data_IF_952802345278
#
_entry.id   IF_952802345278
#
_cell.length_a   1.000
_cell.length_b   1.000
_cell.length_c   1.000
_cell.angle_alpha   90.00
_cell.angle_beta   90.00
_cell.angle_gamma   90.00
#
_symmetry.space_group_name_H-M   'P 1'
#
loop_
_entity.id
_entity.type
_entity.pdbx_description
1 polymer ?
#
# COMPACT_ATOMS: atom_id res chain seq x y z
N UNK A 1 -1.69 10.98 -17.80
CA UNK A 1 -1.50 9.53 -17.08
C UNK A 1 -0.10 10.21 -16.27
N UNK A 2 1.04 10.60 -16.30
CA UNK A 2 2.21 10.99 -15.95
C UNK A 2 2.10 12.12 -14.88
N UNK A 3 1.23 12.93 -14.90
CA UNK A 3 0.60 14.01 -13.74
C UNK A 3 -0.31 13.27 -12.91
N UNK A 4 -1.19 12.26 -13.19
CA UNK A 4 -1.83 11.25 -11.76
C UNK A 4 -1.25 10.46 -11.59
N UNK A 5 0.17 9.79 -11.96
CA UNK A 5 1.21 9.08 -11.32
C UNK A 5 2.01 10.04 -10.27
N UNK A 6 2.58 11.13 -10.71
CA UNK A 6 3.07 11.86 -9.62
C UNK A 6 2.34 12.28 -8.25
N UNK A 7 0.67 12.80 -8.91
CA UNK A 7 -0.40 13.33 -7.80
C UNK A 7 -0.08 11.58 -6.56
N UNK A 8 -0.46 10.64 -7.43
CA UNK A 8 -0.69 9.71 -6.52
C UNK A 8 -0.01 9.59 -5.68
N UNK A 9 1.54 9.28 -6.09
CA UNK A 9 2.73 9.05 -5.57
C UNK A 9 2.72 10.16 -4.20
N UNK A 10 2.55 11.71 -4.81
CA UNK A 10 2.81 12.28 -4.17
C UNK A 10 1.66 12.34 -2.38
N UNK A 11 0.98 12.01 -2.84
CA UNK A 11 -0.76 11.71 -1.89
C UNK A 11 0.02 10.45 -0.86
N UNK A 12 0.49 9.44 -1.45
CA UNK A 12 0.86 8.53 -0.93
C UNK A 12 2.06 8.53 0.14
N UNK A 13 3.09 9.61 -0.16
CA UNK A 13 4.26 9.72 0.88
C UNK A 13 3.80 10.73 1.66
N UNK A 14 2.58 11.74 1.79
CA UNK A 14 1.99 12.43 2.64
C UNK A 14 1.17 11.61 3.80
N UNK A 15 0.91 10.75 3.50
CA UNK A 15 0.29 9.44 4.65
C UNK A 15 1.09 8.48 5.23
N UNK A 16 1.95 8.26 4.38
CA UNK A 16 3.46 7.96 5.37
C UNK A 16 3.93 8.51 6.36
N UNK A 17 4.18 10.11 5.73
CA UNK A 17 4.59 10.98 6.53
C UNK A 17 4.28 11.11 7.77
N UNK A 18 2.45 10.79 8.04
CA UNK A 18 1.50 11.21 8.59
C UNK A 18 1.78 9.85 9.89
N UNK A 19 1.76 8.82 9.21
CA UNK A 19 2.10 7.86 10.02
C UNK A 19 3.31 7.35 11.31
N UNK A 20 4.07 7.81 10.23
CA UNK A 20 5.75 7.58 11.10
C UNK A 20 6.00 8.84 12.11
N UNK A 21 5.84 10.03 11.55
CA UNK A 21 5.73 11.24 12.40
C UNK A 21 4.69 11.13 13.61
N UNK A 22 3.33 11.01 13.65
CA UNK A 22 2.05 11.13 14.34
C UNK A 22 1.50 9.77 14.46
N UNK A 23 2.04 8.74 15.53
CA UNK A 23 1.76 7.32 15.26
C UNK A 23 0.50 7.92 16.37
N UNK A 24 0.83 8.49 17.53
CA UNK A 24 -0.56 8.30 18.40
C UNK A 24 -1.70 8.80 18.17
N UNK A 25 -1.47 9.94 17.52
CA UNK A 25 -2.61 10.73 16.77
C UNK A 25 -3.73 9.77 15.86
N UNK A 26 -4.71 9.58 16.85
CA UNK A 26 -5.87 8.78 16.22
C UNK A 26 -6.64 9.07 15.28
N UNK A 27 -6.85 10.59 15.24
CA UNK A 27 -7.47 11.36 13.61
C UNK A 27 -5.95 11.32 12.47
N UNK A 28 -5.20 11.07 12.99
CA UNK A 28 -4.02 11.24 11.69
C UNK A 28 -3.83 10.01 11.18
N UNK A 29 -4.13 8.73 11.81
CA UNK A 29 -3.85 7.34 11.65
C UNK A 29 -5.44 7.32 10.84
N UNK A 30 -6.57 7.91 11.14
CA UNK A 30 -7.72 7.62 9.90
C UNK A 30 -7.82 8.21 9.26
N UNK A 31 -7.40 9.68 8.71
CA UNK A 31 -6.68 10.40 7.58
C UNK A 31 -5.44 9.40 6.57
N UNK A 32 -4.82 8.69 7.24
CA UNK A 32 -4.37 8.24 6.03
C UNK A 32 -4.71 6.86 5.54
N UNK A 33 -5.54 5.94 6.65
CA UNK A 33 -6.69 4.71 6.36
C UNK A 33 -7.83 4.94 5.52
N UNK A 34 -8.34 5.80 5.96
CA UNK A 34 -9.85 6.28 5.39
C UNK A 34 -10.13 7.67 3.72
N UNK A 35 -8.90 8.51 4.13
CA UNK A 35 -8.64 9.11 2.90
C UNK A 35 -7.96 9.14 2.28
N UNK A 36 -6.72 8.77 2.14
CA UNK A 36 -5.59 9.08 1.57
C UNK A 36 -6.02 7.31 0.94
N UNK A 37 -6.11 6.29 1.38
CA UNK A 37 -6.21 5.07 1.07
C UNK A 37 -7.23 4.92 0.42
N UNK A 38 -8.27 5.76 0.96
CA UNK A 38 -9.66 5.72 -0.09
C UNK A 38 -9.84 6.33 -1.35
N UNK A 39 -8.99 7.66 -1.54
CA UNK A 39 -8.75 8.41 -3.04
C UNK A 39 -8.34 7.61 -3.55
N UNK A 40 -6.94 6.79 -3.54
CA UNK A 40 -6.35 5.45 -4.41
C UNK A 40 -7.36 4.67 -4.57
N UNK A 41 -7.93 4.45 -3.78
CA UNK A 41 -8.80 3.21 -3.75
C UNK A 41 -9.69 3.38 -4.94
N UNK A 42 -10.18 4.91 -4.65
CA UNK A 42 -11.09 5.25 -6.05
C UNK A 42 -10.68 5.45 -7.41
N UNK A 43 -9.35 6.28 -7.37
CA UNK A 43 -8.52 6.14 -8.51
C UNK A 43 -8.24 5.05 -9.30
N UNK A 44 -8.10 3.95 -7.95
CA UNK A 44 -8.30 2.53 -8.84
C UNK A 44 -9.08 1.71 -9.42
N UNK A 45 -10.03 1.79 -8.59
CA UNK A 45 -11.77 1.83 -9.62
C UNK A 45 -12.43 2.28 -10.52
N UNK A 46 -11.82 3.61 -10.59
CA UNK A 46 -11.89 4.65 -12.28
C UNK A 46 -11.08 3.99 -13.45
N UNK A 47 -10.42 2.59 -12.72
CA UNK A 47 -9.61 1.73 -14.16
C UNK A 47 -9.52 0.65 -14.61
N UNK A 48 -10.77 -0.08 -13.36
CA UNK A 48 -11.13 -1.33 -13.81
C UNK A 48 -11.95 -1.38 -15.07
N UNK A 49 -12.51 -0.71 -15.37
CA UNK A 49 -13.19 -1.37 -16.64
C UNK A 49 -11.75 -1.52 -18.03
N UNK A 50 -11.14 -0.52 -17.66
CA UNK A 50 -9.67 -0.68 -18.89
C UNK A 50 -8.99 -2.24 -18.29
N UNK A 51 -8.94 -2.29 -16.88
CA UNK A 51 -8.54 -3.30 -16.76
C UNK A 51 -9.24 -5.20 -17.00
N UNK A 52 -10.54 -4.73 -16.99
CA UNK A 52 -11.52 -6.01 -17.48
C UNK A 52 -11.64 -5.83 -18.81
N UNK A 53 -11.46 -5.02 -19.46
CA UNK A 53 -11.23 -5.07 -21.21
C UNK A 53 -9.93 -6.42 -21.87
N UNK A 54 -9.04 -5.99 -21.01
CA UNK A 54 -7.51 -6.73 -21.40
C UNK A 54 -7.44 -8.27 -20.69
N UNK A 55 -8.73 -8.65 -19.55
CA UNK A 55 -8.35 -9.26 -19.32
C UNK A 55 -8.65 -10.44 -19.66
N UNK A 56 -8.17 -11.58 -20.18
CA UNK A 56 -8.27 -12.88 -20.75
C UNK A 56 -8.30 -13.94 -19.75
N UNK A 57 -7.89 -14.13 -18.55
CA UNK A 57 -7.73 -14.85 -17.65
C UNK A 57 -6.54 -15.78 -17.88
N UNK A 58 -5.79 -16.13 -18.84
CA UNK A 58 -4.55 -16.76 -18.99
C UNK A 58 -3.51 -16.11 -18.65
N UNK A 59 -3.57 -15.49 -18.16
CA UNK A 59 -2.59 -14.36 -17.05
C UNK A 59 -2.38 -15.26 -15.82
N UNK A 60 -3.12 -16.12 -15.27
CA UNK A 60 -2.91 -16.68 -14.32
C UNK A 60 -1.92 -18.40 -14.65
N UNK A 61 -2.28 -18.85 -15.87
CA UNK A 61 -1.32 -20.19 -16.43
C UNK A 61 0.25 -19.26 -17.29
N UNK A 62 -0.07 -18.64 -18.05
CA UNK A 62 0.89 -18.29 -18.23
C UNK A 62 2.02 -16.87 -18.28
N UNK A 63 3.15 -16.47 -17.82
CA UNK A 63 3.95 -15.57 -17.32
C UNK A 63 3.78 -14.55 -18.80
N UNK A 64 3.93 -15.55 -20.13
CA UNK A 64 4.00 -14.40 -21.37
C UNK A 64 2.76 -13.54 -21.31
N UNK A 65 1.73 -13.87 -20.84
CA UNK A 65 0.44 -13.04 -20.85
C UNK A 65 0.60 -12.08 -19.91
N UNK A 66 1.16 -12.24 -18.75
CA UNK A 66 1.64 -11.87 -17.71
C UNK A 66 2.13 -10.43 -18.46
N UNK A 67 3.80 -10.44 -19.12
CA UNK A 67 4.30 -9.59 -19.18
C UNK A 67 3.52 -8.59 -20.28
N UNK A 68 3.08 -9.60 -21.32
CA UNK A 68 2.00 -8.44 -22.62
C UNK A 68 0.96 -7.62 -21.46
N UNK A 69 0.61 -7.95 -20.41
CA UNK A 69 -0.59 -7.35 -20.28
C UNK A 69 0.33 -5.95 -19.31
N UNK A 70 1.18 -6.44 -18.40
CA UNK A 70 1.91 -5.21 -17.99
C UNK A 70 2.67 -4.20 -18.82
N UNK A 71 3.21 -4.25 -19.79
CA UNK A 71 3.83 -3.58 -20.84
C UNK A 71 2.61 -2.35 -20.77
N UNK A 72 1.55 -2.81 -21.00
CA UNK A 72 0.37 -1.26 -21.25
C UNK A 72 0.24 -0.62 -19.93
N UNK A 73 0.61 0.53 -20.78
CA UNK A 73 1.22 1.43 -19.21
C UNK A 73 -0.44 1.63 -18.43
N UNK A 74 -1.30 1.67 -18.97
CA UNK A 74 -2.49 2.22 -18.34
C UNK A 74 -2.68 1.02 -17.22
N UNK A 75 -2.09 -0.25 -17.87
CA UNK A 75 -2.53 -1.26 -16.16
C UNK A 75 -1.68 -1.74 -15.56
N UNK A 76 -0.29 -0.92 -15.84
CA UNK A 76 0.68 -0.97 -15.00
C UNK A 76 0.58 0.17 -14.18
N UNK A 77 -0.27 1.62 -14.23
CA UNK A 77 -0.43 2.80 -13.47
C UNK A 77 -1.51 2.26 -12.70
N UNK A 78 -2.36 0.98 -12.89
CA UNK A 78 -3.21 0.40 -12.11
C UNK A 78 -2.79 -0.61 -10.78
N UNK A 79 -2.02 -1.52 -11.70
CA UNK A 79 -1.10 -2.15 -10.60
C UNK A 79 -0.33 -1.25 -9.63
N UNK A 80 -0.13 -0.43 -9.99
CA UNK A 80 0.95 1.12 -9.02
C UNK A 80 0.31 1.44 -8.32
N UNK A 81 -1.07 1.89 -8.51
CA UNK A 81 -1.81 2.34 -7.41
C UNK A 81 -2.42 1.62 -6.55
N UNK A 82 -2.82 0.29 -6.94
CA UNK A 82 -3.12 -1.12 -6.00
C UNK A 82 -1.97 -0.92 -4.91
N UNK A 83 -0.37 -0.92 -5.41
CA UNK A 83 0.46 -1.02 -4.42
C UNK A 83 0.29 -0.21 -3.22
N UNK A 84 0.39 0.99 -3.95
CA UNK A 84 0.36 2.26 -3.18
C UNK A 84 -0.96 2.39 -2.23
N UNK A 85 -1.86 2.20 -2.40
CA UNK A 85 -3.12 1.81 -1.22
C UNK A 85 -2.94 1.02 -0.79
N UNK A 86 -2.09 -0.67 -0.93
CA UNK A 86 -2.42 -1.44 0.12
C UNK A 86 -0.84 -1.19 1.16
N UNK A 87 -0.23 -0.57 0.31
CA UNK A 87 1.57 -1.06 1.37
C UNK A 87 1.13 0.08 2.60
N UNK A 88 0.21 1.61 2.06
CA UNK A 88 0.09 2.37 3.20
C UNK A 88 -1.14 2.07 3.98
N UNK A 89 -2.18 1.22 3.65
CA UNK A 89 -2.78 0.71 4.30
C UNK A 89 -2.12 -0.30 5.67
N UNK A 90 -1.28 -1.21 5.00
CA UNK A 90 -0.59 -2.39 5.55
C UNK A 90 0.30 -1.20 6.59
N UNK A 91 0.91 -0.32 6.43
CA UNK A 91 1.70 0.55 7.13
C UNK A 91 0.46 1.26 8.08
N UNK A 92 -0.37 1.57 8.00
CA UNK A 92 -1.55 2.17 9.00
C UNK A 92 -1.54 1.03 9.74
N UNK A 93 -2.16 -0.25 9.04
CA UNK A 93 -2.28 -1.19 10.40
C UNK A 93 -1.39 -2.00 11.32
N UNK A 94 0.31 -1.68 10.82
CA UNK A 94 1.56 -1.79 11.80
C UNK A 94 1.15 -1.11 12.59
N UNK A 95 1.11 0.31 12.60
CA UNK A 95 1.16 1.55 13.36
C UNK A 95 -0.33 0.91 14.54
N UNK A 96 -1.28 1.26 14.05
CA UNK A 96 -2.23 1.23 15.03
C UNK A 96 -2.18 -0.18 16.03
N UNK A 97 -1.97 -1.54 15.12
CA UNK A 97 -1.58 -2.48 16.06
C UNK A 97 -1.09 -2.10 17.13
N UNK A 98 0.61 -1.68 16.68
CA UNK A 98 1.90 -1.73 17.57
C UNK A 98 1.26 -0.47 18.74
N UNK A 99 0.82 0.29 18.62
CA UNK A 99 0.49 1.38 19.56
C UNK A 99 -0.47 0.56 20.15
N UNK A 100 -2.00 0.11 20.38
CA UNK A 100 -2.77 -0.84 20.75
C UNK A 100 -1.88 -1.77 21.65
N UNK A 101 -0.72 -2.44 20.92
CA UNK A 101 0.09 -3.01 21.79
C UNK A 101 0.92 -2.96 22.53
N UNK A 102 1.15 -1.53 22.78
CA UNK A 102 1.97 -0.74 24.00
C UNK A 102 3.41 -1.67 23.31
N UNK A 103 3.79 -1.58 21.49
CA UNK A 103 4.78 -2.09 21.14
C UNK A 103 5.75 -0.25 21.03
N UNK A 104 7.33 -1.02 21.42
CA UNK A 104 7.94 0.78 20.99
C UNK A 104 8.23 1.00 19.79
N UNK A 105 8.19 2.32 19.54
CA UNK A 105 8.21 2.92 18.26
C UNK A 105 9.44 2.31 17.33
N UNK A 106 10.33 1.90 18.22
CA UNK A 106 11.79 1.35 17.54
C UNK A 106 11.54 0.21 16.58
N UNK A 107 10.92 -0.74 17.43
CA UNK A 107 10.54 -1.62 17.00
C UNK A 107 9.80 -1.89 15.56
N UNK A 108 8.72 -1.40 15.43
CA UNK A 108 8.05 -1.56 14.49
C UNK A 108 8.21 -0.31 13.39
N UNK A 109 9.36 1.25 13.35
CA UNK A 109 9.41 1.32 12.36
C UNK A 109 10.14 1.01 11.31
N UNK A 110 11.64 -0.02 11.72
CA UNK A 110 12.01 -0.71 10.88
C UNK A 110 10.81 -1.53 10.10
N UNK A 111 10.15 -1.88 10.20
CA UNK A 111 8.73 -2.70 9.68
C UNK A 111 8.15 -1.88 8.51
N UNK A 112 7.83 -1.00 8.88
CA UNK A 112 7.29 0.61 8.25
C UNK A 112 8.28 0.77 7.06
N UNK A 113 9.56 0.27 7.32
CA UNK A 113 10.38 1.20 6.25
C UNK A 113 10.43 -0.22 4.67
N UNK A 114 10.23 -1.17 5.65
CA UNK A 114 10.41 -2.49 4.96
C UNK A 114 9.18 -2.58 4.46
N UNK A 115 7.54 -2.13 4.58
CA UNK A 115 6.80 -2.17 3.98
C UNK A 115 6.27 -0.94 2.81
N UNK A 116 7.24 0.35 3.16
CA UNK A 116 7.12 1.27 2.43
C UNK A 116 7.83 0.43 0.75
N UNK A 117 9.12 -0.16 0.93
CA UNK A 117 9.78 -0.46 -0.29
C UNK A 117 9.38 -1.85 -1.02
N UNK A 118 9.08 -2.66 0.12
CA UNK A 118 8.84 -4.06 -0.02
C UNK A 118 7.04 -4.49 0.45
N UNK A 119 6.40 -3.84 0.61
CA UNK A 119 5.81 -4.45 1.20
C UNK A 119 4.82 -5.88 2.19
N UNK A 120 4.69 -6.74 1.40
CA UNK A 120 4.60 -8.17 2.05
C UNK A 120 5.77 -8.52 3.49
N UNK A 121 7.01 -7.78 3.14
CA UNK A 121 8.35 -8.58 4.04
C UNK A 121 7.72 -7.40 4.85
N UNK A 122 7.72 -6.43 5.12
CA UNK A 122 7.19 -5.40 6.21
C UNK A 122 6.02 -6.15 7.62
N UNK A 123 5.32 -6.10 6.51
CA UNK A 123 4.46 -6.98 6.99
C UNK A 123 4.70 -8.45 8.08
N UNK A 124 5.79 -8.95 7.10
CA UNK A 124 6.12 -10.75 7.77
C UNK A 124 7.44 -10.31 9.02
N UNK A 125 7.95 -9.17 8.79
CA UNK A 125 8.64 -8.85 9.92
C UNK A 125 7.76 -8.18 11.11
N UNK A 126 7.17 -7.87 10.81
CA UNK A 126 6.14 -7.13 11.92
C UNK A 126 5.18 -8.59 12.84
N UNK A 127 4.75 -9.68 12.06
CA UNK A 127 4.22 -10.44 12.55
C UNK A 127 5.59 -11.29 13.19
N UNK A 128 6.85 -11.60 12.60
CA UNK A 128 7.29 -12.51 13.43
C UNK A 128 7.50 -11.54 14.65
N UNK A 129 7.76 -10.71 14.91
CA UNK A 129 8.10 -9.76 16.02
C UNK A 129 7.18 -9.63 16.84
N UNK A 130 5.97 -9.47 16.62
CA UNK A 130 4.60 -10.22 17.06
C UNK A 130 4.54 -10.98 17.79
N UNK A 131 4.72 -12.59 16.86
CA UNK A 131 4.72 -13.65 17.46
C UNK A 131 6.18 -13.69 18.79
N UNK A 132 7.36 -13.23 18.73
CA UNK A 132 7.71 -13.24 19.57
C UNK A 132 7.73 -12.65 20.89
N UNK A 133 7.26 -11.13 20.90
CA UNK A 133 6.76 -11.13 22.31
C UNK A 133 5.60 -11.67 22.85
N UNK A 134 5.08 -12.50 22.64
CA UNK A 134 4.04 -12.85 23.26
C UNK A 134 4.49 -13.87 23.77
#
# INVERSE_FOLDING_TARGET
MEALFYVLNGFTIVGWLLIVFFPNYTGVLKISKYWIVGILSLAYLLMIPILVKHFDGEIFYDYSHLIALLNIKTILLACWIHYLAFDLFVGVYIVETSVKLGIKRGVYLPCLLLTLFFGPIGLLAFYIQFFIRK
#
